data_IF_949134915834
#
_entry.id   IF_949134915834
#
_cell.length_a   1.000
_cell.length_b   1.000
_cell.length_c   1.000
_cell.angle_alpha   90.00
_cell.angle_beta   90.00
_cell.angle_gamma   90.00
#
_symmetry.space_group_name_H-M   'P 1'
#
loop_
_entity.id
_entity.type
_entity.pdbx_description
1 polymer ?
#
# COMPACT_ATOMS: atom_id res chain seq x y z
N UNK A 1 4.47 25.68 16.87
CA UNK A 1 5.28 25.25 16.05
C UNK A 1 6.31 26.33 15.59
N UNK A 2 7.35 25.75 14.86
CA UNK A 2 8.63 27.02 14.75
C UNK A 2 8.83 26.74 13.21
N UNK A 3 9.50 27.60 12.60
CA UNK A 3 9.87 27.24 11.13
C UNK A 3 10.75 26.49 10.73
N UNK A 4 10.80 25.27 10.14
CA UNK A 4 11.05 24.40 9.92
C UNK A 4 11.24 22.84 10.60
N UNK A 5 10.43 22.74 12.09
CA UNK A 5 10.08 21.71 12.56
C UNK A 5 10.00 20.61 11.95
N UNK A 6 10.23 19.71 11.74
CA UNK A 6 9.47 18.43 11.05
C UNK A 6 8.94 17.45 11.76
N UNK A 7 8.24 16.86 11.24
CA UNK A 7 7.19 15.56 11.52
C UNK A 7 7.19 14.51 11.04
N UNK A 8 7.63 13.06 11.26
CA UNK A 8 7.83 12.11 10.83
C UNK A 8 6.77 11.62 10.62
N UNK A 9 5.54 10.79 8.99
CA UNK A 9 4.60 10.68 8.65
C UNK A 9 4.57 9.19 8.53
N UNK A 10 3.92 8.25 8.80
CA UNK A 10 4.05 7.16 8.65
C UNK A 10 2.23 6.95 7.82
N UNK A 11 2.40 6.81 6.61
CA UNK A 11 0.61 6.17 6.51
C UNK A 11 0.66 4.59 5.27
N UNK A 12 -0.65 4.15 6.07
CA UNK A 12 -0.88 3.13 5.18
C UNK A 12 -2.19 2.60 4.86
N UNK A 13 -1.94 1.82 3.66
CA UNK A 13 -3.11 1.67 2.93
C UNK A 13 -2.97 0.25 2.80
N UNK A 14 -3.44 -0.72 3.22
CA UNK A 14 -3.64 -2.31 2.93
C UNK A 14 -3.04 -2.68 1.38
N UNK A 15 -3.17 -1.79 0.42
CA UNK A 15 -3.25 -2.14 -1.12
C UNK A 15 -1.89 -1.54 -1.46
N UNK A 16 -1.08 -0.60 -0.68
CA UNK A 16 0.48 -0.08 -1.20
C UNK A 16 1.20 -0.33 -0.80
N UNK A 17 1.26 -0.68 0.53
CA UNK A 17 2.91 -1.33 1.17
C UNK A 17 2.53 -2.36 1.86
N UNK A 18 1.99 -3.09 2.82
CA UNK A 18 1.74 -4.34 3.27
C UNK A 18 2.07 -5.34 2.51
N UNK A 19 1.57 -5.86 1.50
CA UNK A 19 1.36 -7.04 0.71
C UNK A 19 3.46 -7.29 -0.04
N UNK A 20 3.82 -6.48 0.84
CA UNK A 20 5.43 -6.22 -0.21
C UNK A 20 6.17 -7.26 -0.17
N UNK A 21 6.00 -8.22 1.47
CA UNK A 21 7.42 -8.66 1.67
C UNK A 21 6.00 -10.45 1.85
N UNK A 22 4.74 -10.56 2.31
CA UNK A 22 3.86 -11.41 2.76
C UNK A 22 2.61 -10.59 2.54
N UNK A 23 1.36 -11.19 1.59
CA UNK A 23 0.17 -11.69 1.68
C UNK A 23 -0.03 -12.84 1.73
N UNK A 24 -0.96 -13.27 2.54
CA UNK A 24 -1.60 -14.82 3.17
C UNK A 24 -3.02 -14.27 3.36
N UNK A 25 -3.78 -14.82 2.85
CA UNK A 25 -5.37 -15.14 3.27
C UNK A 25 -6.20 -16.67 4.23
N UNK A 26 -5.98 -16.55 5.30
CA UNK A 26 -6.91 -17.85 5.74
C UNK A 26 -8.59 -17.68 5.95
N UNK A 27 -9.34 -19.12 5.93
CA UNK A 27 -10.65 -19.36 6.84
C UNK A 27 -11.25 -19.56 5.75
N UNK A 28 -12.77 -18.57 6.05
CA UNK A 28 -13.56 -18.55 4.65
C UNK A 28 -13.83 -17.26 4.71
N UNK A 29 -12.99 -17.08 3.57
CA UNK A 29 -13.37 -15.06 2.92
C UNK A 29 -14.86 -15.05 2.27
N UNK A 30 -15.92 -14.35 2.81
CA UNK A 30 -16.86 -14.10 1.73
C UNK A 30 -16.71 -12.48 1.67
N UNK A 31 -17.00 -12.47 0.27
CA UNK A 31 -16.88 -10.73 -0.56
C UNK A 31 -18.27 -10.41 -0.43
N UNK A 32 -18.93 -9.11 -0.43
CA UNK A 32 -19.79 -8.56 -1.04
C UNK A 32 -19.90 -7.83 -2.22
N UNK A 33 -21.04 -6.95 -2.67
CA UNK A 33 -21.12 -6.52 -3.94
C UNK A 33 -20.25 -5.53 -3.95
N UNK A 34 -19.84 -4.89 -3.48
CA UNK A 34 -18.25 -3.70 -3.22
C UNK A 34 -17.18 -3.84 -3.37
N UNK A 35 -17.41 -5.48 -3.96
CA UNK A 35 -15.60 -5.96 -4.01
C UNK A 35 -15.28 -6.38 -2.07
N UNK A 36 -15.59 -5.83 -1.10
CA UNK A 36 -15.22 -5.86 0.05
C UNK A 36 -15.29 -7.07 0.72
N UNK A 37 -13.99 -7.74 1.40
CA UNK A 37 -14.17 -9.14 1.79
C UNK A 37 -14.95 -8.81 3.72
N UNK A 38 -15.41 -9.56 3.79
CA UNK A 38 -16.31 -9.21 4.94
C UNK A 38 -16.43 -10.00 6.08
N UNK A 39 -16.04 -11.40 5.96
CA UNK A 39 -15.11 -12.26 6.80
C UNK A 39 -14.05 -12.74 6.07
N UNK A 40 -13.13 -13.88 7.00
CA UNK A 40 -11.99 -14.52 7.21
C UNK A 40 -10.82 -14.16 7.78
N UNK A 41 -9.73 -13.99 7.32
CA UNK A 41 -7.89 -13.44 7.94
C UNK A 41 -7.50 -12.69 6.67
N UNK A 42 -6.95 -12.05 6.49
CA UNK A 42 -5.85 -11.49 6.35
C UNK A 42 -4.61 -10.99 6.69
N UNK A 43 -3.63 -12.08 6.24
CA UNK A 43 -1.98 -11.45 7.08
C UNK A 43 -1.08 -10.59 5.91
N UNK A 44 -0.16 -9.48 6.94
CA UNK A 44 0.27 -8.94 5.64
C UNK A 44 1.86 -8.74 6.59
N UNK A 45 2.77 -8.82 5.46
CA UNK A 45 3.88 -8.41 6.47
C UNK A 45 4.73 -7.18 4.95
N UNK A 46 4.95 -5.85 5.29
CA UNK A 46 5.61 -5.36 4.31
C UNK A 46 6.15 -4.03 5.22
N UNK A 47 6.41 -3.09 3.82
CA UNK A 47 6.88 -1.85 4.49
C UNK A 47 5.08 -0.65 4.69
N UNK A 48 5.79 0.51 5.21
CA UNK A 48 4.34 1.66 5.40
C UNK A 48 5.22 2.97 4.70
N UNK A 49 4.48 3.67 4.01
CA UNK A 49 4.68 4.61 3.32
C UNK A 49 4.95 5.56 4.07
N UNK A 50 6.37 5.75 3.94
CA UNK A 50 7.45 7.01 5.14
C UNK A 50 7.63 8.31 4.07
N UNK A 51 7.27 9.30 4.79
CA UNK A 51 6.97 10.70 4.90
C UNK A 51 7.32 11.15 5.80
N UNK A 52 8.00 12.76 5.69
CA UNK A 52 7.76 13.80 6.66
C UNK A 52 6.81 15.13 5.90
N UNK A 53 6.64 15.65 6.95
CA UNK A 53 6.13 16.97 7.10
C UNK A 53 6.90 17.84 7.62
N UNK A 54 6.73 19.04 6.97
CA UNK A 54 7.77 20.43 7.35
C UNK A 54 6.69 21.26 7.18
N UNK A 55 7.29 22.01 9.05
CA UNK A 55 5.96 23.35 9.30
C UNK A 55 6.92 24.71 8.36
N UNK A 56 6.08 25.32 7.93
CA UNK A 56 6.34 26.52 7.17
C UNK A 56 5.24 27.44 7.14
N UNK A 57 5.58 28.54 7.46
CA UNK A 57 5.14 29.92 8.02
C UNK A 57 4.21 30.47 6.85
N UNK A 58 4.69 30.10 5.44
CA UNK A 58 3.69 30.57 4.15
C UNK A 58 3.19 28.94 4.06
N UNK A 59 1.83 29.14 3.56
CA UNK A 59 1.20 28.25 3.57
C UNK A 59 1.44 27.27 2.00
N UNK A 60 1.54 26.27 2.55
CA UNK A 60 1.82 24.92 1.33
C UNK A 60 1.09 25.02 -0.02
N UNK A 61 1.11 25.17 -0.95
CA UNK A 61 0.55 25.06 -2.37
C UNK A 61 -0.09 23.83 -2.49
N UNK A 62 0.78 22.65 -2.04
CA UNK A 62 0.85 21.07 -2.86
C UNK A 62 0.64 20.40 -1.82
N UNK A 63 -0.29 19.33 -1.54
CA UNK A 63 -0.27 18.54 -0.61
C UNK A 63 -0.52 18.71 0.91
N UNK A 64 -0.61 19.94 1.58
CA UNK A 64 -0.25 20.55 3.05
C UNK A 64 1.40 20.29 3.18
N UNK A 65 2.36 20.49 2.88
CA UNK A 65 3.61 20.43 3.16
C UNK A 65 4.36 18.66 3.53
N UNK A 66 3.45 17.73 2.71
CA UNK A 66 3.80 16.38 2.71
C UNK A 66 4.86 16.40 1.79
N UNK A 67 6.02 15.53 2.15
CA UNK A 67 6.94 15.32 1.22
C UNK A 67 7.68 14.08 1.78
N UNK A 68 7.68 12.81 0.81
CA UNK A 68 8.21 11.74 0.71
C UNK A 68 9.69 11.68 1.00
N UNK A 69 9.97 10.61 1.51
CA UNK A 69 11.61 10.38 2.31
C UNK A 69 11.96 10.48 0.74
N UNK A 70 13.49 10.36 1.44
CA UNK A 70 14.05 9.73 -0.01
C UNK A 70 14.00 8.51 -0.11
N UNK A 71 14.24 8.21 -1.34
CA UNK A 71 14.62 6.83 -2.44
C UNK A 71 13.07 6.62 -2.93
N UNK A 72 12.80 5.35 -3.31
CA UNK A 72 11.35 5.04 -3.99
C UNK A 72 10.73 4.05 -2.74
N UNK A 73 9.44 5.10 -3.56
CA UNK A 73 8.30 3.95 -2.55
C UNK A 73 7.77 2.76 -3.06
N UNK A 74 6.99 1.90 -2.69
CA UNK A 74 6.69 0.90 -2.82
C UNK A 74 5.49 0.38 -3.27
N UNK A 75 5.36 1.47 -4.44
CA UNK A 75 4.00 1.41 -5.32
C UNK A 75 4.68 2.25 -6.61
N UNK A 76 4.32 1.72 -7.44
CA UNK A 76 3.58 2.27 -9.01
C UNK A 76 2.28 2.08 -9.37
N UNK A 77 1.72 3.02 -10.40
CA UNK A 77 0.50 2.99 -11.05
C UNK A 77 0.45 1.43 -11.96
N UNK A 78 -1.06 0.69 -11.82
CA UNK A 78 -1.26 -0.34 -12.68
C UNK A 78 -2.22 0.76 -13.27
N UNK A 79 -1.34 1.91 -14.60
CA UNK A 79 -2.68 1.89 -15.35
C UNK A 79 -2.03 2.78 -16.70
N UNK A 80 -2.28 2.20 -18.21
CA UNK A 80 -2.03 2.80 -18.97
C UNK A 80 -1.94 4.30 -19.08
N UNK A 81 -1.42 5.12 -20.17
CA UNK A 81 -0.88 6.58 -19.83
C UNK A 81 -2.53 7.53 -21.18
N UNK A 82 -3.27 6.58 -21.50
CA UNK A 82 -4.86 7.09 -21.95
C UNK A 82 -5.46 6.89 -20.61
N UNK A 83 -5.30 6.37 -18.93
CA UNK A 83 -6.17 6.24 -18.34
C UNK A 83 -7.48 5.46 -17.92
N UNK A 84 -7.32 4.46 -19.10
CA UNK A 84 -8.61 4.03 -19.76
C UNK A 84 -8.45 2.62 -19.59
N UNK A 85 -7.48 1.91 -18.83
CA UNK A 85 -7.53 0.47 -18.52
C UNK A 85 -6.06 0.17 -17.32
N UNK A 86 -6.07 -0.75 -16.82
CA UNK A 86 -4.53 -1.07 -16.32
C UNK A 86 -3.81 -1.40 -17.47
N UNK A 87 -2.36 -1.57 -17.13
CA UNK A 87 -1.34 -2.06 -17.61
C UNK A 87 -1.17 -3.65 -17.58
N UNK A 88 -1.22 -4.74 -16.05
CA UNK A 88 -1.62 -5.78 -16.07
C UNK A 88 -2.12 -6.07 -15.75
N UNK A 89 -2.52 -7.32 -15.72
CA UNK A 89 -3.85 -8.36 -14.64
C UNK A 89 -3.02 -9.39 -14.29
N UNK A 90 -3.67 -10.05 -13.47
CA UNK A 90 -3.62 -11.24 -12.69
C UNK A 90 -3.47 -13.00 -13.75
N UNK A 91 -2.66 -13.39 -13.72
CA UNK A 91 -3.12 -14.39 -14.92
C UNK A 91 -3.81 -15.63 -14.27
N UNK A 92 -3.60 -16.12 -13.07
CA UNK A 92 -3.96 -17.38 -12.43
C UNK A 92 -3.97 -16.94 -10.86
N UNK A 93 -4.67 -16.53 -10.28
CA UNK A 93 -4.10 -15.88 -8.95
C UNK A 93 -5.24 -17.15 -8.22
N UNK A 94 -4.97 -17.51 -7.38
CA UNK A 94 -5.31 -18.48 -6.23
C UNK A 94 -6.40 -18.36 -5.34
N UNK A 95 -6.80 -17.21 -5.51
CA UNK A 95 -7.75 -16.67 -4.39
C UNK A 95 -7.92 -15.12 -4.41
N UNK A 96 -8.92 -14.57 -3.61
CA UNK A 96 -9.57 -13.34 -3.64
C UNK A 96 -8.34 -12.66 -3.28
N UNK A 97 -7.31 -13.09 -2.39
CA UNK A 97 -6.45 -11.91 -1.87
C UNK A 97 -4.95 -11.61 -2.83
N UNK A 98 -4.88 -12.57 -3.44
CA UNK A 98 -4.10 -12.69 -4.38
C UNK A 98 -4.17 -12.08 -5.77
N UNK A 99 -5.90 -12.18 -5.87
CA UNK A 99 -6.59 -11.07 -7.31
C UNK A 99 -5.54 -10.13 -7.00
N UNK A 100 -6.31 -9.25 -5.29
CA UNK A 100 -6.24 -7.87 -5.02
C UNK A 100 -4.70 -7.45 -4.79
N UNK A 101 -3.62 -8.03 -5.04
CA UNK A 101 -2.33 -7.86 -4.85
C UNK A 101 -1.84 -8.47 -6.55
N UNK A 102 -1.09 -7.17 -6.52
CA UNK A 102 0.13 -7.41 -7.95
C UNK A 102 1.38 -6.76 -7.41
N UNK A 103 2.27 -7.52 -7.75
CA UNK A 103 3.87 -6.98 -7.16
C UNK A 103 4.80 -6.65 -8.72
N UNK A 104 5.56 -6.23 -8.48
CA UNK A 104 6.40 -6.24 -9.39
C UNK A 104 7.52 -7.09 -9.50
N UNK A 105 7.45 -8.30 -8.42
CA UNK A 105 8.06 -9.68 -8.38
C UNK A 105 7.17 -10.55 -9.81
N UNK A 106 6.13 -10.02 -9.76
CA UNK A 106 4.66 -11.10 -10.69
C UNK A 106 5.12 -10.74 -12.09
N UNK A 107 5.42 -9.36 -12.24
CA UNK A 107 5.88 -8.95 -13.54
C UNK A 107 7.43 -9.30 -14.09
N UNK A 108 8.19 -9.06 -13.25
CA UNK A 108 9.33 -9.87 -13.35
C UNK A 108 9.57 -10.89 -13.70
N UNK A 109 9.11 -12.07 -12.89
CA UNK A 109 9.03 -12.96 -13.13
C UNK A 109 7.77 -13.87 -14.47
N UNK A 110 7.22 -13.18 -15.11
CA UNK A 110 6.02 -12.87 -16.14
C UNK A 110 5.09 -13.70 -15.65
N UNK A 111 4.66 -13.66 -14.44
CA UNK A 111 2.90 -14.38 -13.71
C UNK A 111 2.07 -13.57 -13.71
N UNK A 112 2.04 -12.05 -14.49
CA UNK A 112 1.03 -11.26 -14.83
C UNK A 112 0.80 -11.19 -16.84
N UNK A 113 -0.68 -11.09 -16.89
CA UNK A 113 -1.00 -10.68 -18.28
C UNK A 113 -0.99 -9.21 -18.74
N UNK A 114 -0.03 -8.65 -19.76
CA UNK A 114 0.36 -7.47 -20.18
C UNK A 114 -0.84 -7.41 -21.15
N UNK A 115 -1.66 -6.24 -20.88
CA UNK A 115 -2.71 -5.82 -21.18
C UNK A 115 -3.17 -5.29 -22.71
N UNK A 116 -1.92 -4.47 -22.56
CA UNK A 116 -1.17 -3.60 -24.36
C UNK A 116 -1.12 -5.38 -25.68
N UNK A 117 -0.65 -6.30 -25.06
CA UNK A 117 -0.46 -7.35 -25.99
C UNK A 117 -1.20 -8.94 -25.65
N UNK A 118 -2.11 -8.64 -25.09
CA UNK A 118 -2.87 -9.62 -24.41
C UNK A 118 -4.19 -10.03 -25.77
N UNK A 119 -4.65 -11.48 -26.42
CA UNK A 119 -5.35 -12.10 -27.01
C UNK A 119 -6.52 -11.70 -26.19
N UNK A 120 -7.60 -11.60 -27.04
CA UNK A 120 -9.08 -11.52 -26.32
C UNK A 120 -9.72 -13.19 -24.89
N UNK A 121 -9.11 -14.07 -25.45
CA UNK A 121 -9.16 -14.97 -24.86
C UNK A 121 -8.50 -15.22 -23.53
N UNK A 122 -7.35 -14.95 -23.25
CA UNK A 122 -6.04 -14.32 -22.22
C UNK A 122 -7.05 -13.36 -21.46
N UNK A 123 -7.45 -12.27 -22.09
CA UNK A 123 -8.16 -10.96 -20.83
C UNK A 123 -9.50 -11.41 -20.54
N UNK A 124 -10.52 -12.62 -21.08
CA UNK A 124 -12.03 -13.25 -20.15
C UNK A 124 -11.28 -14.36 -19.66
N UNK A 125 -10.08 -15.55 -19.80
CA UNK A 125 -9.46 -15.88 -18.70
C UNK A 125 -9.01 -15.22 -17.47
N UNK A 126 -8.62 -13.91 -17.69
CA UNK A 126 -8.07 -13.01 -16.48
C UNK A 126 -9.61 -12.88 -15.37
N UNK A 127 -10.21 -12.08 -16.58
CA UNK A 127 -11.68 -11.57 -15.89
C UNK A 127 -12.62 -12.55 -15.30
N UNK A 128 -12.29 -14.03 -15.55
CA UNK A 128 -13.37 -15.07 -14.99
C UNK A 128 -12.77 -15.75 -13.41
N UNK A 129 -11.43 -15.20 -13.11
CA UNK A 129 -10.89 -15.27 -12.08
C UNK A 129 -11.26 -13.74 -10.96
N UNK A 130 -11.35 -12.96 -11.69
CA UNK A 130 -11.92 -11.60 -11.24
C UNK A 130 -13.01 -11.75 -10.41
N UNK A 131 -13.77 -12.38 -11.26
CA UNK A 131 -15.52 -12.48 -11.23
C UNK A 131 -15.59 -13.79 -10.14
N UNK A 132 -14.96 -14.24 -10.78
CA UNK A 132 -14.78 -15.89 -9.54
C UNK A 132 -14.70 -15.52 -7.55
N UNK A 133 -13.75 -14.81 -7.68
CA UNK A 133 -13.22 -13.98 -6.26
C UNK A 133 -13.94 -12.64 -5.66
N UNK A 134 -14.56 -12.41 -6.38
CA UNK A 134 -15.28 -10.52 -6.12
C UNK A 134 -14.14 -10.13 -6.39
N UNK A 135 -12.88 -10.25 -6.95
CA UNK A 135 -12.09 -9.57 -6.81
C UNK A 135 -11.88 -7.87 -7.83
N UNK A 136 -10.86 -7.11 -7.30
CA UNK A 136 -10.95 -6.00 -8.55
C UNK A 136 -9.61 -5.87 -8.95
N UNK A 137 -9.05 -5.44 -10.14
CA UNK A 137 -8.07 -5.31 -10.17
C UNK A 137 -7.00 -3.99 -9.60
N UNK A 138 -5.99 -4.72 -9.31
CA UNK A 138 -5.22 -3.67 -8.12
C UNK A 138 -4.86 -2.60 -9.14
N UNK A 139 -5.22 -0.98 -8.63
CA UNK A 139 -4.62 -0.01 -9.15
C UNK A 139 -2.83 0.36 -9.16
N UNK A 140 -2.56 -0.31 -8.04
CA UNK A 140 -0.70 -0.32 -7.82
C UNK A 140 -0.53 -1.80 -8.33
N UNK A 141 0.98 -1.48 -8.39
CA UNK A 141 1.94 -2.37 -8.74
C UNK A 141 3.06 -2.04 -7.36
N UNK A 142 2.58 -2.85 -6.24
CA UNK A 142 3.91 -3.20 -5.15
C UNK A 142 5.24 -3.48 -5.36
N UNK A 143 5.91 -2.92 -4.58
CA UNK A 143 7.60 -3.08 -4.92
C UNK A 143 8.18 -2.62 -3.36
N UNK A 144 9.32 -3.51 -3.29
CA UNK A 144 10.08 -3.02 -2.36
C UNK A 144 10.67 -1.51 -2.23
N UNK A 145 11.03 -1.04 -1.40
CA UNK A 145 11.54 0.33 -1.33
C UNK A 145 12.46 0.80 -1.48
N UNK A 146 13.43 1.87 -1.41
CA UNK A 146 14.59 1.66 -0.78
C UNK A 146 15.28 3.42 -0.66
N UNK A 147 16.17 3.31 0.26
CA UNK A 147 16.54 4.49 0.39
C UNK A 147 16.09 4.76 2.26
N UNK A 148 15.85 5.67 2.70
CA UNK A 148 15.05 6.18 3.92
C UNK A 148 13.62 5.54 4.15
N UNK A 149 13.10 5.63 2.94
CA UNK A 149 11.34 4.69 2.84
C UNK A 149 11.56 3.50 2.80
N UNK A 150 12.29 2.53 2.87
CA UNK A 150 12.46 1.54 3.73
C UNK A 150 12.56 1.14 5.35
N UNK A 151 12.93 2.16 5.98
CA UNK A 151 13.41 2.14 7.33
C UNK A 151 12.29 1.33 7.96
N UNK A 152 11.35 1.55 7.95
CA UNK A 152 9.90 1.24 8.57
C UNK A 152 9.09 -0.08 8.15
N UNK A 153 8.82 -0.87 8.77
CA UNK A 153 7.94 -1.97 8.40
C UNK A 153 7.07 -2.13 9.17
N UNK A 154 6.10 -2.92 8.40
CA UNK A 154 4.67 -2.84 9.60
C UNK A 154 4.10 -4.51 9.21
N UNK A 155 3.64 -5.00 9.97
CA UNK A 155 3.08 -6.08 9.78
C UNK A 155 1.70 -6.29 10.51
N UNK A 156 0.46 -6.23 9.49
CA UNK A 156 -0.93 -6.36 9.88
C UNK A 156 -1.92 -7.85 9.63
N UNK A 157 -2.78 -7.80 10.48
CA UNK A 157 -3.79 -9.26 10.06
C UNK A 157 -5.16 -8.39 10.20
N UNK A 158 -5.72 -8.55 9.20
CA UNK A 158 -7.53 -8.13 9.46
C UNK A 158 -7.78 -9.25 9.42
N UNK A 159 -8.94 -9.52 10.30
CA UNK A 159 -9.68 -10.77 10.68
C UNK A 159 -11.12 -10.63 10.65
N UNK A 160 -12.24 -10.80 10.17
CA UNK A 160 -13.55 -10.65 10.24
C UNK A 160 -14.39 -9.07 10.96
N UNK A 161 -13.56 -8.38 9.68
CA UNK A 161 -13.60 -7.02 10.40
C UNK A 161 -12.70 -6.00 10.93
N UNK A 162 -12.22 -6.48 11.93
CA UNK A 162 -11.23 -5.76 12.86
C UNK A 162 -9.67 -6.17 12.41
N UNK A 163 -8.91 -4.75 11.85
CA UNK A 163 -7.19 -4.76 11.85
C UNK A 163 -6.43 -4.59 12.75
N UNK A 164 -5.46 -5.37 13.45
CA UNK A 164 -4.34 -5.89 14.45
C UNK A 164 -3.21 -5.28 13.84
N UNK A 165 -2.68 -3.77 14.00
CA UNK A 165 -1.32 -3.38 12.86
C UNK A 165 0.01 -3.44 13.99
N UNK A 166 1.32 -4.04 13.57
CA UNK A 166 2.48 -3.68 14.10
C UNK A 166 3.10 -2.76 13.56
N UNK A 167 4.04 -1.67 13.84
CA UNK A 167 5.26 -0.88 13.18
C UNK A 167 6.43 -1.32 13.70
N UNK A 168 7.35 -1.24 12.97
CA UNK A 168 8.72 -2.01 13.89
C UNK A 168 9.41 -0.58 13.01
N UNK A 169 10.36 0.22 13.89
CA UNK A 169 11.34 0.72 13.07
C UNK A 169 12.41 1.22 13.81
N UNK A 170 13.62 1.64 13.32
CA UNK A 170 14.39 2.47 14.47
C UNK A 170 14.49 3.18 15.70
N UNK A 171 14.64 3.34 16.55
CA UNK A 171 14.56 4.73 17.05
C UNK A 171 15.70 6.23 16.62
N UNK A 172 17.10 5.56 15.83
CA UNK A 172 17.81 5.95 14.97
C UNK A 172 18.07 5.52 13.63
N UNK A 173 17.58 6.09 12.79
CA UNK A 173 17.57 5.63 11.32
C UNK A 173 18.89 6.56 10.87
N UNK A 174 19.56 7.25 11.54
CA UNK A 174 20.65 8.09 10.48
C UNK A 174 19.93 8.92 9.48
N UNK A 175 18.94 8.74 8.71
CA UNK A 175 18.01 9.48 7.89
C UNK A 175 18.00 10.79 8.28
N UNK A 176 17.92 11.97 7.50
CA UNK A 176 18.06 13.62 7.54
C UNK A 176 16.48 14.24 7.61
N UNK A 177 15.87 13.35 7.10
CA UNK A 177 14.21 13.54 6.78
C UNK A 177 13.65 12.28 7.92
N UNK A 178 14.47 11.82 8.88
CA UNK A 178 13.83 11.35 9.75
C UNK A 178 13.19 11.40 11.37
N UNK A 179 12.06 11.66 12.08
CA UNK A 179 12.61 12.18 13.78
C UNK A 179 13.90 11.16 14.21
N UNK A 180 14.81 11.50 14.80
CA UNK A 180 15.92 11.00 15.76
C UNK A 180 15.50 10.85 16.86
N UNK A 181 14.86 9.55 17.54
CA UNK A 181 14.40 9.03 18.90
C UNK A 181 15.78 8.65 19.91
N UNK A 182 16.80 9.55 19.73
CA UNK A 182 18.20 9.55 20.75
C UNK A 182 18.56 9.80 21.84
N UNK A 183 17.50 10.87 22.36
CA UNK A 183 17.43 11.23 23.66
C UNK A 183 15.86 10.79 24.55
N UNK A 184 16.20 9.92 25.11
CA UNK A 184 15.11 8.62 25.68
C UNK A 184 14.83 9.91 27.16
N UNK A 185 15.23 10.96 27.35
CA UNK A 185 14.40 11.97 28.40
C UNK A 185 13.75 12.57 27.90
N UNK A 186 13.81 13.04 26.14
CA UNK A 186 13.00 13.70 25.63
C UNK A 186 11.57 13.56 25.73
N UNK A 187 10.45 14.41 25.41
CA UNK A 187 9.06 14.20 24.83
C UNK A 187 8.98 14.10 23.35
N UNK A 188 8.52 13.56 23.02
CA UNK A 188 8.31 13.13 21.68
C UNK A 188 6.11 12.96 21.35
N UNK A 189 5.95 14.07 20.28
CA UNK A 189 4.82 14.41 20.52
C UNK A 189 3.96 13.08 19.69
N UNK A 190 3.22 12.15 19.29
CA UNK A 190 2.29 11.33 18.49
C UNK A 190 1.14 10.93 18.49
N UNK A 191 0.64 10.88 17.37
CA UNK A 191 -0.65 11.21 16.80
C UNK A 191 -1.16 9.92 15.47
N UNK A 192 -2.24 9.23 15.80
CA UNK A 192 -2.60 8.45 15.11
C UNK A 192 -4.01 8.56 14.50
N UNK A 193 -4.03 8.69 13.52
CA UNK A 193 -5.62 9.03 12.62
C UNK A 193 -5.81 7.70 11.74
N UNK A 194 -7.23 7.05 11.64
CA UNK A 194 -7.76 6.30 11.28
C UNK A 194 -8.60 6.68 10.11
N UNK A 195 -8.50 6.47 8.67
CA UNK A 195 -9.19 6.73 7.55
C UNK A 195 -9.93 5.42 7.40
N UNK A 196 -11.07 5.90 6.89
CA UNK A 196 -12.50 4.78 5.99
C UNK A 196 -12.35 5.39 4.79
N UNK A 197 -11.74 4.23 3.97
CA UNK A 197 -11.83 4.63 2.92
C UNK A 197 -12.69 3.81 1.49
N UNK A 198 -13.48 3.24 2.06
CA UNK A 198 -14.92 2.86 1.64
C UNK A 198 -15.61 3.62 0.42
N UNK A 199 -15.68 4.67 0.69
CA UNK A 199 -16.86 5.62 0.05
C UNK A 199 -16.40 6.09 -1.24
N UNK A 200 -15.56 5.17 -1.57
CA UNK A 200 -15.30 5.65 -3.61
C UNK A 200 -16.35 6.14 -4.91
N UNK A 201 -17.50 6.03 -4.65
CA UNK A 201 -18.86 5.99 -5.33
C UNK A 201 -18.12 7.69 -5.52
N UNK A 202 -17.80 8.23 -5.37
CA UNK A 202 -17.59 9.86 -5.81
C UNK A 202 -16.50 10.59 -5.46
N UNK A 203 -15.50 9.92 -5.69
CA UNK A 203 -13.62 10.32 -5.88
C UNK A 203 -13.51 10.31 -7.41
#
# INVERSE_FOLDING_TARGET
EVEGEMGDIWHMKAARSLPVMEATQAGTVNVNDDHEATSGTFTFMGYIDDKNLQYDEEPHEDDGGRHGDEGSSTYGRNRNSEKTGPLYLEKDPLDYLDAMVLTQAEIDDGEVLEVATATAEQLEHSWEHYEEFGALIPERIIREPSGSRADIMQAAVWSDGTWTTEIQRKLVTGNDDDVQFDDLDASYRFGVALMDNGGGGSH
#
